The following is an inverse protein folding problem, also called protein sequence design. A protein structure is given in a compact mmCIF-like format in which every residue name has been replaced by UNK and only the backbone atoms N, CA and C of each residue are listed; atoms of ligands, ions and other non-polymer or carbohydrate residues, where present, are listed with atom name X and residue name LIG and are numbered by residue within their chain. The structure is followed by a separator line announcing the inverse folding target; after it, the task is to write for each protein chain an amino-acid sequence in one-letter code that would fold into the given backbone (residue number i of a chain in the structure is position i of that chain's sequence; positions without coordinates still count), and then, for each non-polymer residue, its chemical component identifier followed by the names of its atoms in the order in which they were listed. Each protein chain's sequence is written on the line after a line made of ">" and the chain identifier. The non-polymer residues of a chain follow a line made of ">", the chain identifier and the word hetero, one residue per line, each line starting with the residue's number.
data_IF_425585822659
#
_entry.id   IF_425585822659
#
_cell.length_a   1.000
_cell.length_b   1.000
_cell.length_c   1.000
_cell.angle_alpha   90.00
_cell.angle_beta   90.00
_cell.angle_gamma   90.00
#
_symmetry.space_group_name_H-M   'P 1'
#
loop_
_entity.id
_entity.type
_entity.pdbx_description
1 polymer ?
#
# COMPACT_ATOMS: atom_id res chain seq x y z
N UNK A 1 -81.74 38.09 0.22
CA UNK A 1 -81.89 37.25 1.95
C UNK A 1 -81.00 36.15 1.09
N UNK A 2 -79.54 35.83 1.64
CA UNK A 2 -78.83 35.12 2.72
C UNK A 2 -79.29 33.39 2.16
N UNK A 3 -78.03 32.96 2.28
CA UNK A 3 -77.49 31.55 2.51
C UNK A 3 -77.81 30.15 2.08
N UNK A 4 -76.95 29.62 1.43
CA UNK A 4 -76.56 28.22 1.64
C UNK A 4 -74.96 27.78 1.54
N UNK A 5 -74.69 27.76 2.44
CA UNK A 5 -73.13 26.84 2.19
C UNK A 5 -72.83 25.88 2.61
N UNK A 6 -72.16 24.85 1.37
CA UNK A 6 -71.36 23.93 1.33
C UNK A 6 -69.97 24.30 1.70
N UNK A 7 -69.71 23.29 3.21
CA UNK A 7 -68.43 23.09 3.59
C UNK A 7 -67.70 21.87 2.37
N UNK A 8 -66.86 21.88 1.93
CA UNK A 8 -65.57 20.78 1.15
C UNK A 8 -64.63 20.77 2.84
N UNK A 9 -64.75 20.01 3.46
CA UNK A 9 -63.37 19.63 3.83
C UNK A 9 -62.74 18.62 3.05
N UNK A 10 -61.05 19.42 2.74
CA UNK A 10 -59.93 19.11 1.64
C UNK A 10 -58.88 18.95 3.07
N UNK A 11 -58.92 17.71 3.05
CA UNK A 11 -57.76 16.83 4.15
C UNK A 11 -56.49 17.31 3.11
N UNK A 12 -56.01 17.80 3.71
CA UNK A 12 -54.41 18.19 3.30
C UNK A 12 -53.47 17.09 3.72
N UNK A 13 -53.10 16.49 2.83
CA UNK A 13 -51.85 14.86 2.95
C UNK A 13 -51.14 15.91 2.72
N UNK A 14 -50.27 16.63 3.72
CA UNK A 14 -48.74 16.60 3.58
C UNK A 14 -47.72 15.74 3.39
N UNK A 15 -47.17 15.35 1.99
CA UNK A 15 -46.33 15.18 1.03
C UNK A 15 -45.13 15.54 1.90
N UNK A 16 -44.76 15.16 3.09
CA UNK A 16 -43.32 15.04 2.90
C UNK A 16 -42.41 14.32 1.64
N UNK A 17 -41.77 15.27 0.77
CA UNK A 17 -41.04 15.15 0.37
C UNK A 17 -39.63 14.09 1.04
N UNK A 18 -39.43 13.25 0.54
CA UNK A 18 -38.08 12.33 1.64
C UNK A 18 -36.83 13.39 1.10
N UNK A 19 -36.31 14.11 1.71
CA UNK A 19 -35.09 14.35 1.65
C UNK A 19 -34.26 13.36 1.27
N UNK A 20 -33.48 13.78 -0.39
CA UNK A 20 -32.41 12.70 -1.11
C UNK A 20 -31.08 13.47 -0.55
N UNK A 21 -31.14 12.35 0.54
CA UNK A 21 -29.27 12.23 0.87
C UNK A 21 -28.83 12.36 -0.33
N UNK A 22 -27.79 12.80 -0.79
CA UNK A 22 -26.79 13.14 -1.56
C UNK A 22 -26.39 11.54 -1.56
N UNK A 23 -25.66 11.07 -2.72
CA UNK A 23 -24.88 10.06 -2.76
C UNK A 23 -23.32 10.32 -3.60
N UNK A 24 -22.75 9.44 -2.83
CA UNK A 24 -21.54 9.46 -3.59
C UNK A 24 -20.90 9.30 -5.02
N UNK A 25 -20.12 9.58 -5.93
CA UNK A 25 -19.99 9.44 -7.48
C UNK A 25 -18.82 8.97 -7.53
N UNK A 26 -18.71 7.85 -8.19
CA UNK A 26 -17.69 7.48 -9.01
C UNK A 26 -17.34 7.28 -10.16
N UNK A 27 -17.03 8.00 -10.94
CA UNK A 27 -16.71 8.04 -12.57
C UNK A 27 -15.78 7.19 -13.31
N UNK A 28 -16.22 6.34 -14.04
CA UNK A 28 -14.78 5.34 -14.95
C UNK A 28 -14.52 6.20 -15.88
N UNK A 29 -13.08 5.66 -16.74
CA UNK A 29 -12.37 6.27 -17.36
C UNK A 29 -13.21 6.21 -18.85
N UNK A 30 -14.02 5.16 -18.50
CA UNK A 30 -15.07 5.15 -20.04
C UNK A 30 -16.35 5.55 -19.89
N UNK A 31 -16.58 6.58 -18.77
CA UNK A 31 -17.18 7.54 -19.13
C UNK A 31 -18.81 7.11 -17.87
N UNK A 32 -18.52 5.81 -17.25
CA UNK A 32 -19.62 5.32 -16.81
C UNK A 32 -19.73 5.92 -14.80
N UNK A 33 -20.87 6.23 -14.73
CA UNK A 33 -21.11 6.97 -13.45
C UNK A 33 -21.35 5.96 -12.32
N UNK A 34 -21.35 5.81 -11.48
CA UNK A 34 -21.59 4.96 -10.45
C UNK A 34 -21.79 5.21 -8.95
N UNK A 35 -23.01 5.68 -8.89
CA UNK A 35 -23.40 6.37 -7.41
C UNK A 35 -24.05 5.58 -5.95
N UNK A 36 -23.57 5.85 -5.23
CA UNK A 36 -23.37 4.83 -4.05
C UNK A 36 -22.59 5.68 -3.10
N UNK A 37 -22.61 4.68 -1.65
CA UNK A 37 -21.53 5.55 -0.72
C UNK A 37 -20.26 4.83 -1.00
N UNK A 38 -19.27 5.64 -0.97
CA UNK A 38 -17.78 5.71 -1.25
C UNK A 38 -17.42 4.81 0.10
N UNK A 39 -16.59 3.61 0.25
CA UNK A 39 -16.57 3.03 1.43
C UNK A 39 -15.24 2.74 1.87
N UNK A 40 -14.76 2.74 0.97
CA UNK A 40 -12.89 3.20 1.18
C UNK A 40 -12.00 3.88 -0.50
N UNK A 41 -11.61 4.46 0.02
CA UNK A 41 -10.49 4.95 -1.67
C UNK A 41 -9.18 4.89 -1.32
N UNK A 42 -8.77 3.48 -0.44
CA UNK A 42 -7.42 3.41 -0.03
C UNK A 42 -6.70 2.02 -0.83
N UNK A 43 -5.41 2.34 -0.81
CA UNK A 43 -4.60 1.52 -2.15
C UNK A 43 -4.84 1.77 -3.83
N UNK A 44 -4.98 0.64 -4.08
CA UNK A 44 -5.42 0.90 -6.19
C UNK A 44 -6.90 0.69 -6.11
N UNK A 45 -7.44 1.02 -5.25
CA UNK A 45 -9.06 0.92 -5.95
C UNK A 45 -9.64 1.67 -4.72
N UNK A 46 -10.75 2.05 -5.65
CA UNK A 46 -11.79 3.13 -4.93
C UNK A 46 -13.22 1.83 -4.45
N UNK A 47 -13.56 1.98 -3.47
CA UNK A 47 -14.94 0.82 -3.41
C UNK A 47 -15.67 1.50 -2.76
N UNK A 48 -16.86 1.12 -3.42
CA UNK A 48 -18.67 1.42 -3.24
C UNK A 48 -19.46 0.78 -2.78
N UNK A 49 -20.32 1.33 -2.44
CA UNK A 49 -21.56 0.71 -1.49
C UNK A 49 -22.58 0.47 -2.45
N UNK A 50 -23.31 0.24 -3.60
CA UNK A 50 -24.23 0.54 -4.10
C UNK A 50 -25.59 0.00 -3.87
N UNK A 51 -26.85 0.75 -3.77
CA UNK A 51 -28.35 -0.15 -3.38
C UNK A 51 -28.86 -0.23 -4.91
N UNK A 52 -28.77 -2.20 -5.01
CA UNK A 52 -29.91 -2.30 -6.37
C UNK A 52 -30.81 -3.10 -5.92
N UNK A 53 -31.84 -2.82 -6.46
CA UNK A 53 -33.04 -3.42 -5.64
C UNK A 53 -33.24 -3.53 -4.69
N UNK A 54 -33.07 -2.58 -3.57
CA UNK A 54 -33.13 -2.66 -1.79
C UNK A 54 -32.14 -3.56 -1.39
N UNK A 55 -30.95 -4.41 -2.16
CA UNK A 55 -29.80 -4.74 -1.38
C UNK A 55 -28.59 -4.34 -1.69
N UNK A 56 -27.59 -4.05 -0.78
CA UNK A 56 -26.83 -3.10 -0.77
C UNK A 56 -25.46 -4.52 -1.15
N UNK A 57 -24.47 -4.20 -2.53
CA UNK A 57 -23.55 -4.74 -3.24
C UNK A 57 -22.14 -3.75 -3.39
N UNK A 58 -21.31 -4.29 -2.59
CA UNK A 58 -19.85 -3.49 -2.93
C UNK A 58 -19.32 -3.83 -3.81
N UNK A 59 -18.80 -2.60 -4.50
CA UNK A 59 -18.26 -2.34 -5.90
C UNK A 59 -17.10 -1.85 -5.96
N UNK A 60 -15.57 -2.37 -6.63
CA UNK A 60 -14.55 -2.21 -6.50
C UNK A 60 -14.01 -1.77 -7.77
N UNK A 61 -13.29 -0.68 -8.14
CA UNK A 61 -13.14 -0.52 -9.17
C UNK A 61 -11.16 0.08 -8.91
N UNK A 62 -10.37 -0.86 -9.93
CA UNK A 62 -9.23 0.07 -9.98
C UNK A 62 -9.31 1.32 -9.97
N UNK A 63 -8.57 2.06 -9.25
CA UNK A 63 -8.03 3.76 -9.44
C UNK A 63 -8.21 3.97 -11.14
N UNK A 64 -7.04 3.16 -11.56
CA UNK A 64 -6.53 3.31 -12.96
C UNK A 64 -7.90 3.34 -13.56
N UNK A 65 -8.84 2.92 -13.26
CA UNK A 65 -9.96 2.82 -14.12
C UNK A 65 -11.15 3.87 -13.70
N UNK A 66 -10.93 4.75 -12.74
CA UNK A 66 -11.02 5.79 -12.10
C UNK A 66 -11.28 7.15 -12.35
N UNK A 67 -11.90 7.49 -12.94
CA UNK A 67 -11.69 8.96 -13.72
C UNK A 67 -11.64 9.71 -12.45
N UNK A 68 -13.01 9.74 -11.77
CA UNK A 68 -12.84 10.70 -10.44
C UNK A 68 -13.89 10.28 -9.47
N UNK A 69 -13.95 10.47 -8.65
CA UNK A 69 -14.50 10.33 -7.05
C UNK A 69 -14.97 11.93 -6.82
N UNK A 70 -16.38 11.88 -6.25
CA UNK A 70 -17.00 13.29 -5.68
C UNK A 70 -18.11 12.59 -4.36
N UNK A 71 -17.69 13.54 -3.83
CA UNK A 71 -18.03 13.09 -1.97
C UNK A 71 -18.95 13.75 -1.83
N UNK A 72 -20.70 13.20 -1.44
CA UNK A 72 -21.62 14.15 -1.04
C UNK A 72 -21.50 15.75 0.28
N UNK A 73 -20.19 15.47 0.59
CA UNK A 73 -20.14 16.74 1.30
C UNK A 73 -19.58 18.08 0.88
N UNK A 74 -20.15 18.00 -0.10
CA UNK A 74 -19.87 19.20 -1.27
C UNK A 74 -18.41 19.49 -1.00
N UNK A 75 -17.23 18.81 -1.54
CA UNK A 75 -16.23 18.57 -1.58
C UNK A 75 -15.97 18.67 -3.24
N UNK A 76 -15.45 19.66 -3.26
CA UNK A 76 -14.71 19.70 -5.31
C UNK A 76 -13.66 18.70 -5.10
N UNK A 77 -13.17 18.54 -6.35
CA UNK A 77 -11.75 17.64 -6.24
C UNK A 77 -10.51 18.45 -6.08
N UNK A 78 -10.33 18.41 -4.76
CA UNK A 78 -9.50 19.00 -4.07
C UNK A 78 -8.38 17.62 -4.38
N UNK A 79 -7.17 17.95 -4.93
CA UNK A 79 -6.01 16.91 -4.28
C UNK A 79 -6.46 16.11 -2.95
N UNK A 80 -5.61 15.10 -3.14
CA UNK A 80 -5.76 14.28 -1.92
C UNK A 80 -5.09 14.87 -0.57
N UNK A 81 -4.95 15.79 -0.62
CA UNK A 81 -4.47 16.59 1.00
C UNK A 81 -5.44 15.87 1.71
N UNK A 82 -4.59 15.09 2.52
CA UNK A 82 -5.28 13.67 3.50
C UNK A 82 -6.38 12.78 3.39
N UNK A 83 -6.01 11.83 2.35
CA UNK A 83 -7.21 10.32 2.70
C UNK A 83 -6.23 9.85 3.70
N UNK A 84 -7.21 10.56 4.74
CA UNK A 84 -7.52 10.05 6.06
C UNK A 84 -8.11 8.90 6.28
N UNK A 85 -7.09 7.61 6.45
CA UNK A 85 -8.11 6.50 6.83
C UNK A 85 -9.15 6.64 7.54
N UNK A 86 -10.43 6.09 7.15
CA UNK A 86 -11.20 5.95 8.21
C UNK A 86 -11.14 5.74 9.34
N UNK A 87 -11.71 6.38 10.11
CA UNK A 87 -11.57 5.73 11.84
C UNK A 87 -12.41 5.13 12.03
N UNK A 88 -12.12 3.76 12.66
CA UNK A 88 -13.01 2.81 12.70
C UNK A 88 -12.37 2.10 14.31
N UNK A 89 -13.42 1.88 14.95
CA UNK A 89 -13.43 0.67 16.19
C UNK A 89 -12.76 -0.37 16.03
N UNK A 90 -12.47 -1.00 17.14
CA UNK A 90 -11.70 -2.34 17.06
C UNK A 90 -12.52 -3.05 16.55
N UNK A 91 -14.12 -3.35 16.65
CA UNK A 91 -15.23 -3.79 15.95
C UNK A 91 -15.22 -4.30 14.91
N UNK A 92 -15.46 -2.81 14.48
CA UNK A 92 -15.74 -2.31 13.22
C UNK A 92 -14.53 -2.94 12.13
N UNK A 93 -13.33 -3.19 12.72
CA UNK A 93 -11.73 -3.09 11.84
C UNK A 93 -12.38 -5.18 11.68
N UNK A 94 -12.46 -5.67 12.98
CA UNK A 94 -12.76 -7.25 13.03
C UNK A 94 -13.84 -7.81 11.96
N UNK A 95 -15.05 -7.51 12.19
CA UNK A 95 -16.21 -7.43 11.72
C UNK A 95 -15.90 -7.33 9.81
N UNK A 96 -15.18 -6.34 9.50
CA UNK A 96 -14.91 -5.94 7.97
C UNK A 96 -14.08 -7.37 7.44
N UNK A 97 -13.08 -7.15 8.45
CA UNK A 97 -11.31 -8.62 7.95
C UNK A 97 -13.10 -9.94 7.76
N UNK A 98 -13.67 -9.75 8.80
CA UNK A 98 -14.08 -11.30 8.76
C UNK A 98 -15.17 -11.29 7.55
N UNK A 99 -15.82 -10.17 7.07
CA UNK A 99 -16.75 -10.09 6.14
C UNK A 99 -16.27 -10.08 4.51
N UNK A 100 -15.29 -9.50 4.49
CA UNK A 100 -14.22 -9.51 3.07
C UNK A 100 -13.75 -10.85 3.24
N UNK A 101 -12.86 -10.91 4.12
CA UNK A 101 -11.76 -12.08 4.15
C UNK A 101 -12.17 -13.46 3.85
N UNK A 102 -13.41 -14.09 4.43
CA UNK A 102 -14.38 -15.09 3.74
C UNK A 102 -14.21 -14.73 2.34
N UNK A 103 -14.89 -14.01 1.85
CA UNK A 103 -15.38 -13.62 0.29
C UNK A 103 -14.33 -14.28 -0.53
N UNK A 104 -13.95 -14.96 -1.67
CA UNK A 104 -13.00 -14.82 -2.46
C UNK A 104 -13.30 -13.47 -3.24
N UNK A 105 -12.08 -13.33 -4.02
CA UNK A 105 -12.40 -11.95 -4.89
C UNK A 105 -13.23 -12.66 -6.20
N UNK A 106 -13.89 -11.11 -6.46
CA UNK A 106 -15.14 -11.51 -8.08
C UNK A 106 -14.24 -12.67 -8.91
N UNK A 107 -12.68 -11.73 -9.33
CA UNK A 107 -11.68 -12.48 -10.57
C UNK A 107 -11.56 -13.99 -10.41
N UNK A 108 -11.91 -14.34 -8.69
CA UNK A 108 -11.12 -15.69 -8.57
C UNK A 108 -11.52 -16.73 -9.17
N UNK A 109 -13.01 -17.42 -9.38
CA UNK A 109 -13.62 -18.07 -10.14
C UNK A 109 -13.22 -18.52 -11.58
N UNK A 110 -12.88 -16.93 -12.20
CA UNK A 110 -12.61 -16.85 -13.64
C UNK A 110 -11.31 -16.71 -13.75
N UNK A 111 -10.42 -17.11 -12.73
CA UNK A 111 -8.50 -17.04 -12.58
C UNK A 111 -8.20 -18.51 -13.63
N UNK A 112 -7.47 -18.96 -14.27
CA UNK A 112 -7.13 -19.90 -14.27
C UNK A 112 -5.70 -20.49 -13.26
N UNK A 113 -6.00 -21.68 -12.55
CA UNK A 113 -4.79 -22.69 -12.23
C UNK A 113 -3.62 -22.59 -12.92
N UNK A 114 -2.57 -22.10 -13.06
CA UNK A 114 -1.62 -22.50 -13.90
C UNK A 114 -0.68 -22.52 -13.25
N UNK A 115 0.69 -23.73 -13.44
CA UNK A 115 1.35 -23.89 -12.42
C UNK A 115 2.20 -24.87 -13.10
N UNK A 116 3.77 -25.43 -13.18
CA UNK A 116 4.48 -26.31 -13.49
C UNK A 116 3.92 -27.27 -13.28
N UNK A 117 3.70 -28.64 -13.77
CA UNK A 117 3.31 -30.22 -13.58
C UNK A 117 4.80 -30.38 -11.82
N UNK A 118 5.95 -30.28 -12.59
CA UNK A 118 6.65 -30.68 -11.96
C UNK A 118 6.95 -29.90 -10.35
N UNK A 119 5.75 -29.25 -10.08
CA UNK A 119 6.02 -28.48 -8.59
C UNK A 119 5.39 -28.97 -7.57
N UNK A 120 6.34 -29.30 -6.69
CA UNK A 120 6.03 -30.52 -5.54
C UNK A 120 5.06 -29.39 -4.24
N UNK A 121 3.44 -30.10 -4.63
CA UNK A 121 2.79 -28.78 -3.84
C UNK A 121 2.69 -29.52 -2.56
N UNK A 122 3.55 -30.43 -1.74
CA UNK A 122 3.66 -31.08 -0.70
C UNK A 122 4.80 -29.46 0.00
N UNK A 123 5.07 -29.06 -0.57
CA UNK A 123 5.94 -27.40 -0.26
C UNK A 123 6.90 -28.09 0.64
N UNK A 124 8.37 -28.99 0.30
CA UNK A 124 9.15 -29.02 1.15
C UNK A 124 10.00 -28.20 2.18
N UNK A 125 10.38 -28.32 3.51
CA UNK A 125 11.50 -27.06 3.90
C UNK A 125 12.53 -27.92 4.75
N UNK A 126 13.73 -27.39 4.52
CA UNK A 126 13.79 -26.50 3.79
C UNK A 126 13.74 -26.74 2.43
N UNK A 127 14.02 -25.41 1.12
CA UNK A 127 13.82 -25.81 0.19
C UNK A 127 14.89 -26.72 -0.48
N UNK A 128 14.59 -27.67 -1.95
CA UNK A 128 15.64 -28.34 -2.62
C UNK A 128 16.88 -27.37 -3.10
N UNK A 129 17.75 -28.09 -3.15
CA UNK A 129 19.00 -27.39 -3.55
C UNK A 129 19.29 -28.18 -4.86
N UNK A 130 20.35 -27.67 -6.02
CA UNK A 130 20.22 -26.26 -6.13
C UNK A 130 18.31 -25.49 -6.18
N UNK A 131 18.35 -23.87 -6.38
CA UNK A 131 17.25 -22.90 -6.32
C UNK A 131 16.84 -23.91 -7.86
N UNK A 132 15.55 -23.97 -7.82
CA UNK A 132 14.38 -24.43 -9.06
C UNK A 132 13.19 -24.45 -8.65
N UNK A 133 13.04 -23.13 -9.20
CA UNK A 133 11.49 -22.63 -9.16
C UNK A 133 10.43 -23.80 -9.91
N UNK A 134 10.83 -24.44 -10.54
CA UNK A 134 9.91 -25.32 -11.35
C UNK A 134 9.32 -26.44 -10.33
N UNK A 135 10.21 -26.51 -9.50
CA UNK A 135 9.63 -27.87 -8.22
C UNK A 135 9.56 -27.28 -6.81
N UNK A 136 10.19 -26.46 -6.44
CA UNK A 136 9.73 -25.50 -5.32
C UNK A 136 8.77 -24.56 -5.17
N UNK A 137 7.49 -24.51 -4.13
CA UNK A 137 6.38 -23.55 -4.12
C UNK A 137 6.78 -22.12 -3.94
N UNK A 138 7.91 -22.23 -2.77
CA UNK A 138 8.19 -21.16 -2.43
C UNK A 138 9.36 -20.20 -3.52
N UNK A 139 9.93 -21.07 -4.11
CA UNK A 139 11.00 -20.58 -5.66
C UNK A 139 10.36 -19.92 -6.75
N UNK A 140 8.92 -20.53 -6.95
CA UNK A 140 7.98 -20.68 -8.03
C UNK A 140 7.33 -19.28 -7.85
N UNK A 141 6.58 -18.81 -6.49
CA UNK A 141 6.17 -17.64 -6.17
C UNK A 141 6.95 -16.35 -6.40
N UNK A 142 7.94 -16.55 -5.85
CA UNK A 142 9.64 -15.71 -5.77
C UNK A 142 9.81 -15.19 -7.29
N UNK A 143 10.25 -16.53 -8.03
CA UNK A 143 10.75 -15.75 -9.26
C UNK A 143 9.71 -15.69 -10.64
N UNK A 144 8.35 -16.57 -10.50
CA UNK A 144 7.44 -16.36 -11.58
C UNK A 144 6.11 -15.66 -10.89
N UNK A 145 5.34 -15.54 -9.75
CA UNK A 145 4.59 -14.94 -9.45
C UNK A 145 4.61 -13.52 -8.90
N UNK A 146 5.46 -13.23 -7.89
CA UNK A 146 5.47 -12.08 -7.35
C UNK A 146 6.22 -11.05 -8.71
N UNK A 147 7.12 -11.08 -9.39
CA UNK A 147 7.39 -10.22 -10.32
C UNK A 147 6.75 -9.80 -11.36
N UNK A 148 5.89 -10.20 -11.47
CA UNK A 148 4.48 -10.44 -12.86
C UNK A 148 2.86 -10.40 -12.33
N UNK A 149 2.39 -9.13 -12.57
CA UNK A 149 1.19 -8.69 -12.03
C UNK A 149 0.06 -10.04 -13.14
N UNK A 150 0.45 -10.17 -14.53
CA UNK A 150 -0.25 -10.61 -14.50
C UNK A 150 -0.66 -12.24 -14.23
N UNK A 151 0.29 -12.79 -13.21
CA UNK A 151 -0.03 -14.48 -12.50
C UNK A 151 0.01 -13.85 -11.33
N UNK A 152 -0.27 -13.27 -10.26
CA UNK A 152 -0.58 -12.54 -9.14
C UNK A 152 -2.35 -13.51 -8.95
N UNK A 153 -3.05 -13.38 -9.73
CA UNK A 153 -4.22 -13.78 -9.46
C UNK A 153 -4.13 -15.44 -9.26
N UNK A 154 -3.49 -16.04 -10.62
CA UNK A 154 -2.92 -17.32 -10.32
C UNK A 154 -2.28 -18.07 -9.36
N UNK A 155 -1.24 -17.25 -8.60
CA UNK A 155 -0.52 -17.31 -7.68
C UNK A 155 -1.52 -17.30 -6.18
N UNK A 156 -2.48 -16.55 -6.02
CA UNK A 156 -3.27 -16.88 -5.13
C UNK A 156 -4.37 -17.51 -5.22
N UNK A 157 -5.00 -18.49 -6.57
CA UNK A 157 -5.50 -19.82 -6.81
C UNK A 157 -4.79 -20.65 -6.39
N UNK A 158 -3.09 -20.57 -6.68
CA UNK A 158 -2.51 -21.90 -5.80
C UNK A 158 -2.53 -22.08 -4.35
N UNK A 159 -2.28 -21.02 -4.07
CA UNK A 159 -2.26 -20.92 -2.44
C UNK A 159 -3.78 -21.87 -2.30
N UNK A 160 -4.96 -21.32 -2.77
CA UNK A 160 -5.80 -22.19 -2.13
C UNK A 160 -6.07 -23.26 -2.62
N UNK A 161 -5.64 -23.70 -3.72
CA UNK A 161 -5.40 -24.92 -4.47
C UNK A 161 -4.79 -25.95 -3.67
N UNK A 162 -3.49 -25.35 -2.58
CA UNK A 162 -2.50 -26.44 -1.67
C UNK A 162 -2.80 -26.56 -0.81
N UNK A 163 -3.96 -25.32 -0.16
CA UNK A 163 -4.89 -25.96 1.21
C UNK A 163 -5.37 -26.89 1.23
N UNK A 164 -6.16 -27.09 -0.39
CA UNK A 164 -7.21 -27.83 -0.65
C UNK A 164 -6.74 -29.79 -0.61
N UNK A 165 -5.73 -29.23 -1.72
CA UNK A 165 -5.18 -30.57 -1.22
C UNK A 165 -3.85 -31.12 -0.56
N UNK A 166 -3.60 -29.83 0.29
CA UNK A 166 -2.88 -30.54 1.36
C UNK A 166 -3.55 -29.95 2.43
N UNK A 167 -4.64 -30.43 2.79
CA UNK A 167 -5.70 -30.41 4.00
C UNK A 167 -5.34 -31.34 5.23
N UNK A 168 -4.55 -32.33 5.12
CA UNK A 168 -4.10 -32.97 6.37
C UNK A 168 -2.72 -32.43 6.84
N UNK A 169 -1.71 -31.85 6.17
CA UNK A 169 -0.62 -31.46 6.02
C UNK A 169 -0.78 -29.92 6.54
N UNK A 170 -0.91 -29.84 8.28
CA UNK A 170 -1.26 -28.41 8.92
C UNK A 170 0.03 -27.62 8.85
N UNK A 171 0.78 -27.87 8.16
CA UNK A 171 2.47 -27.16 8.18
C UNK A 171 2.01 -26.27 6.89
N UNK A 172 1.87 -27.01 5.72
CA UNK A 172 1.69 -26.34 4.45
C UNK A 172 0.56 -25.53 4.33
N UNK A 173 -0.48 -26.45 4.97
CA UNK A 173 -1.82 -25.21 4.83
C UNK A 173 -1.65 -23.70 5.62
N UNK A 174 -1.05 -23.46 7.14
CA UNK A 174 -0.64 -22.11 7.18
C UNK A 174 0.42 -21.90 6.61
N UNK A 175 1.42 -22.30 5.72
CA UNK A 175 2.25 -21.65 5.32
C UNK A 175 1.64 -21.11 3.73
N UNK A 176 0.38 -21.90 3.40
CA UNK A 176 -0.36 -21.40 2.08
C UNK A 176 -1.03 -20.38 2.74
N UNK A 177 -1.72 -20.04 4.04
CA UNK A 177 -2.15 -19.07 4.42
C UNK A 177 -1.44 -17.92 5.01
N UNK A 178 0.12 -18.18 5.24
CA UNK A 178 0.44 -16.73 5.05
C UNK A 178 1.49 -16.00 4.24
N UNK A 179 1.14 -17.09 3.23
CA UNK A 179 1.23 -16.74 1.49
C UNK A 179 0.19 -15.90 1.27
N UNK A 180 -1.16 -16.49 1.62
CA UNK A 180 -2.17 -15.42 1.07
C UNK A 180 -2.61 -14.02 1.45
N UNK A 181 -1.86 -13.75 3.39
CA UNK A 181 -1.65 -12.87 4.15
C UNK A 181 -0.99 -12.04 2.56
N UNK A 182 0.57 -12.34 2.83
CA UNK A 182 1.39 -11.89 2.03
C UNK A 182 1.37 -11.01 0.50
N UNK A 183 0.57 -12.13 -0.13
CA UNK A 183 -0.19 -12.01 -1.47
C UNK A 183 -1.11 -10.48 -1.79
N UNK A 184 -2.15 -11.12 -0.34
CA UNK A 184 -3.41 -9.94 -0.60
C UNK A 184 -2.47 -8.19 -0.19
N UNK A 185 -1.56 -8.44 0.95
CA UNK A 185 -0.99 -7.05 1.31
C UNK A 185 -0.31 -6.35 0.71
N UNK A 186 0.80 -7.29 -0.13
CA UNK A 186 2.12 -6.96 -1.15
C UNK A 186 1.33 -6.63 -2.84
N UNK A 187 0.88 -7.27 -3.48
CA UNK A 187 0.52 -7.70 -4.70
C UNK A 187 -1.09 -6.79 -5.11
N UNK A 188 -1.70 -6.98 -4.07
CA UNK A 188 -3.43 -6.17 -3.92
C UNK A 188 -3.60 -4.95 -3.51
N UNK A 189 -3.08 -4.72 -2.58
CA UNK A 189 -3.17 -3.85 -1.08
C UNK A 189 -4.70 -4.55 -0.09
N UNK A 190 -5.48 -5.89 0.02
CA UNK A 190 -6.43 -5.97 -0.32
C UNK A 190 -6.32 -6.32 1.59
N UNK A 191 -5.86 -4.92 2.28
CA UNK A 191 -5.64 -5.10 3.94
C UNK A 191 -6.41 -5.94 4.74
N UNK A 192 -8.29 -6.11 4.04
CA UNK A 192 -8.72 -7.40 4.98
C UNK A 192 -9.05 -8.14 4.30
N UNK A 193 -8.61 -9.01 3.22
CA UNK A 193 -7.98 -9.91 2.98
C UNK A 193 -6.88 -10.70 3.50
N UNK A 194 -5.84 -9.78 3.60
CA UNK A 194 -4.47 -9.64 3.92
C UNK A 194 -4.80 -10.23 5.65
N UNK A 195 -4.98 -9.47 6.51
CA UNK A 195 -5.55 -9.45 7.41
C UNK A 195 -5.98 -10.90 7.39
N UNK A 196 -7.16 -11.02 7.10
CA UNK A 196 -7.99 -12.54 7.88
C UNK A 196 -7.12 -13.45 7.28
N UNK A 197 -6.47 -13.70 6.10
CA UNK A 197 -5.60 -14.99 6.31
C UNK A 197 -4.16 -15.16 7.52
N UNK A 198 -3.82 -13.93 7.66
CA UNK A 198 -3.10 -14.13 8.87
C UNK A 198 -3.48 -14.36 10.06
N UNK A 199 -4.44 -13.62 10.01
CA UNK A 199 -5.45 -14.61 11.73
C UNK A 199 -5.61 -15.75 11.55
N UNK A 200 -6.41 -16.33 10.34
CA UNK A 200 -6.23 -17.82 10.28
C UNK A 200 -5.06 -18.71 10.42
N UNK A 201 -3.76 -17.98 9.98
CA UNK A 201 -2.50 -18.60 10.29
C UNK A 201 -2.29 -18.40 11.47
N UNK A 202 -2.62 -17.73 12.50
CA UNK A 202 -2.83 -17.41 13.85
C UNK A 202 -1.65 -16.45 14.36
N UNK A 203 -1.12 -15.47 13.51
CA UNK A 203 -0.60 -14.40 13.63
C UNK A 203 -0.87 -13.34 14.69
N UNK A 204 -2.11 -13.04 14.84
CA UNK A 204 -2.55 -12.45 15.96
C UNK A 204 -2.69 -12.77 17.48
N UNK A 205 -2.23 -14.25 17.22
CA UNK A 205 -1.80 -14.88 18.75
C UNK A 205 -0.40 -15.60 18.97
N UNK A 206 0.51 -14.60 18.27
CA UNK A 206 1.78 -14.90 18.50
C UNK A 206 2.33 -16.46 18.12
N UNK A 207 1.65 -17.22 17.36
CA UNK A 207 1.83 -18.39 16.84
C UNK A 207 2.74 -18.51 15.55
N UNK A 208 3.27 -17.65 15.30
CA UNK A 208 4.12 -17.33 13.88
C UNK A 208 6.13 -17.07 14.61
N UNK A 209 6.51 -17.75 14.32
CA UNK A 209 8.41 -17.87 14.65
C UNK A 209 8.86 -16.56 14.34
N UNK A 210 8.27 -15.80 12.97
CA UNK A 210 9.13 -14.86 12.15
C UNK A 210 8.31 -13.51 13.20
N UNK A 211 8.47 -12.46 13.31
CA UNK A 211 8.16 -10.83 13.54
C UNK A 211 7.61 -10.33 12.31
N UNK A 212 7.97 -10.38 10.94
CA UNK A 212 7.68 -9.68 9.79
C UNK A 212 6.35 -9.58 10.03
N UNK A 213 5.16 -10.86 10.10
CA UNK A 213 3.76 -10.86 9.74
C UNK A 213 3.20 -10.24 10.50
N UNK A 214 3.55 -10.18 11.80
CA UNK A 214 2.87 -9.05 12.98
C UNK A 214 3.12 -7.87 12.34
N UNK A 215 3.95 -6.99 12.35
CA UNK A 215 4.41 -6.09 11.41
C UNK A 215 2.91 -5.52 10.87
N UNK A 216 3.52 -6.49 9.24
CA UNK A 216 2.03 -6.19 8.52
C UNK A 216 0.79 -6.29 8.63
N UNK A 217 0.35 -7.47 9.27
CA UNK A 217 -1.12 -7.60 10.41
C UNK A 217 -1.44 -5.98 10.72
N UNK A 218 -0.53 -5.28 11.73
CA UNK A 218 -0.79 -4.37 11.79
C UNK A 218 -0.60 -3.24 11.52
N UNK A 219 -0.03 -3.18 10.10
CA UNK A 219 -0.19 -2.29 8.59
C UNK A 219 -1.62 -2.59 8.28
N UNK A 220 -1.90 -3.75 7.73
CA UNK A 220 -3.44 -3.70 7.96
C UNK A 220 -4.33 -2.77 8.85
N UNK A 221 -4.18 -3.59 9.90
CA UNK A 221 -4.91 -2.87 10.57
C UNK A 221 -5.21 -1.13 10.51
N UNK A 222 -3.98 -0.82 10.38
CA UNK A 222 -4.32 1.01 10.05
C UNK A 222 -4.53 0.61 9.19
N UNK A 223 -4.01 0.30 8.03
CA UNK A 223 -4.71 0.79 6.68
C UNK A 223 -6.15 0.53 6.69
N UNK A 224 -6.92 -0.18 7.61
CA UNK A 224 -8.47 -0.73 8.03
C UNK A 224 -8.72 0.40 8.51
N UNK A 225 -8.50 1.17 9.31
CA UNK A 225 -8.99 2.47 10.41
C UNK A 225 -8.71 2.63 11.35
N UNK A 226 -7.99 1.38 11.74
CA UNK A 226 -7.43 1.37 13.23
C UNK A 226 -5.90 1.73 14.10
N UNK A 227 -5.77 2.35 14.13
CA UNK A 227 -4.43 3.09 14.41
C UNK A 227 -4.14 2.21 15.76
N UNK A 228 -5.15 1.98 17.20
CA UNK A 228 -5.31 1.57 18.55
C UNK A 228 -5.11 0.33 18.25
N UNK A 229 -5.45 -0.77 17.51
CA UNK A 229 -5.59 -1.89 17.57
C UNK A 229 -3.95 -2.36 16.32
N UNK A 230 -3.96 -1.50 15.31
CA UNK A 230 -2.13 -1.57 14.56
C UNK A 230 -1.34 -1.18 15.83
N UNK A 231 -1.02 -0.57 16.63
CA UNK A 231 -0.03 -0.23 17.71
C UNK A 231 -0.01 -1.41 18.93
N UNK A 232 -1.51 -1.64 19.45
CA UNK A 232 -1.38 -2.86 20.21
C UNK A 232 -1.23 -4.04 19.50
N UNK A 233 -1.01 -4.56 18.20
CA UNK A 233 0.01 -5.56 17.49
C UNK A 233 1.35 -5.61 17.59
N UNK A 234 1.80 -4.64 17.54
CA UNK A 234 3.35 -3.98 17.62
C UNK A 234 3.34 -4.41 19.27
N UNK A 235 2.80 -4.48 20.13
CA UNK A 235 3.09 -4.02 21.50
C UNK A 235 3.60 -6.06 21.92
N UNK A 236 2.60 -7.11 21.15
CA UNK A 236 3.08 -8.13 21.04
C UNK A 236 4.32 -8.84 20.53
N UNK A 237 4.91 -8.10 20.23
CA UNK A 237 6.57 -8.25 19.04
C UNK A 237 7.78 -9.11 20.36
N UNK A 238 8.42 -9.83 20.00
CA UNK A 238 9.20 -10.21 21.00
C UNK A 238 10.84 -9.44 20.52
N UNK A 239 11.09 -8.69 19.16
CA UNK A 239 11.97 -8.11 18.22
C UNK A 239 11.27 -7.13 17.30
N UNK A 240 11.76 -6.39 17.97
CA UNK A 240 11.32 -5.06 16.50
C UNK A 240 12.50 -5.13 15.28
N UNK A 241 11.61 -6.03 14.15
CA UNK A 241 12.41 -5.31 12.85
C UNK A 241 12.33 -4.46 12.25
N UNK A 242 12.81 -3.61 11.61
CA UNK A 242 13.42 -2.40 11.08
C UNK A 242 11.73 -1.93 10.44
N UNK A 243 11.05 -2.77 9.69
CA UNK A 243 10.13 -2.54 9.41
C UNK A 243 8.71 -2.02 10.39
N UNK A 244 9.25 -2.71 11.58
CA UNK A 244 8.29 -1.66 12.43
C UNK A 244 8.71 0.06 13.08
N UNK A 245 9.85 0.06 12.38
CA UNK A 245 10.30 2.20 12.40
C UNK A 245 9.48 2.71 11.60
N UNK A 246 9.27 2.06 10.81
CA UNK A 246 8.87 2.67 9.19
C UNK A 246 7.24 2.92 9.44
N UNK A 247 6.58 1.60 9.82
CA UNK A 247 5.32 1.31 10.32
C UNK A 247 4.59 2.19 11.38
N UNK A 248 5.20 2.54 12.25
CA UNK A 248 5.48 3.42 13.63
C UNK A 248 5.53 5.09 12.83
N UNK A 249 6.29 5.18 11.35
CA UNK A 249 5.98 6.62 10.76
C UNK A 249 4.81 6.89 10.03
N UNK A 250 4.65 5.97 9.44
CA UNK A 250 3.01 5.76 8.62
C UNK A 250 1.96 6.16 9.76
N UNK A 251 1.65 5.45 10.83
CA UNK A 251 1.16 6.16 11.77
C UNK A 251 1.04 7.34 12.11
N UNK A 252 2.12 8.44 12.02
CA UNK A 252 2.05 9.33 12.56
C UNK A 252 3.23 9.68 14.29
N UNK A 253 3.24 8.56 14.44
CA UNK A 253 4.30 8.02 15.77
C UNK A 253 5.17 8.24 15.68
N UNK A 254 5.74 9.56 14.60
CA UNK A 254 7.55 10.05 14.13
C UNK A 254 8.25 9.88 15.67
N UNK A 255 8.44 9.94 16.92
CA UNK A 255 8.82 10.66 17.97
C UNK A 255 9.17 9.01 18.21
N UNK A 256 8.46 7.88 18.44
CA UNK A 256 8.56 6.63 18.66
C UNK A 256 9.07 5.78 18.06
N UNK A 257 9.27 5.92 16.69
CA UNK A 257 9.68 5.58 15.65
C UNK A 257 11.32 5.68 15.86
N UNK A 258 11.46 7.47 16.01
CA UNK A 258 12.93 7.59 15.48
C UNK A 258 13.64 6.90 17.29
N UNK A 259 12.98 7.05 18.59
CA UNK A 259 13.26 6.17 19.78
C UNK A 259 13.62 4.96 19.42
N UNK A 260 12.99 4.26 18.79
CA UNK A 260 12.93 2.73 17.95
C UNK A 260 14.24 2.39 17.24
N UNK A 261 14.67 3.36 16.44
CA UNK A 261 15.52 4.11 15.60
C UNK A 261 16.70 3.79 16.10
N UNK A 262 16.93 4.76 17.56
CA UNK A 262 18.44 5.04 18.26
C UNK A 262 18.41 3.73 18.94
N UNK A 263 17.55 3.34 19.66
CA UNK A 263 17.78 2.04 20.18
C UNK A 263 18.42 0.76 19.13
N UNK A 264 17.95 0.79 18.30
CA UNK A 264 18.18 -0.23 17.19
C UNK A 264 19.77 0.03 16.55
N UNK A 265 19.70 0.93 16.24
CA UNK A 265 21.22 1.61 16.08
C UNK A 265 22.39 1.38 17.51
N UNK A 266 21.86 1.52 18.45
CA UNK A 266 22.51 0.97 19.72
C UNK A 266 22.77 -0.22 20.08
N UNK A 267 21.66 -1.58 19.22
CA UNK A 267 21.49 -2.47 19.38
C UNK A 267 22.66 -3.36 17.96
N UNK A 268 22.72 -2.61 17.95
CA UNK A 268 23.83 -3.30 16.44
C UNK A 268 23.44 -3.19 15.44
N UNK A 269 22.19 -2.43 14.75
CA UNK A 269 21.79 -2.14 13.44
C UNK A 269 21.81 -0.62 13.46
N UNK A 270 22.81 0.36 13.22
CA UNK A 270 23.13 1.61 12.77
C UNK A 270 22.53 2.03 11.54
N UNK A 271 23.25 1.08 10.36
CA UNK A 271 22.57 1.66 8.86
C UNK A 271 21.21 1.41 8.72
N UNK A 272 20.69 0.05 9.19
CA UNK A 272 19.21 -0.13 8.41
C UNK A 272 18.82 0.64 9.62
N UNK A 273 18.85 1.21 10.87
CA UNK A 273 18.03 1.85 11.65
C UNK A 273 17.69 3.31 11.60
N UNK A 274 18.81 4.15 10.73
CA UNK A 274 19.23 5.64 10.78
C UNK A 274 18.46 5.64 9.35
N UNK A 275 18.63 4.74 8.92
CA UNK A 275 17.86 4.89 7.05
C UNK A 275 16.63 4.92 7.29
N UNK A 276 16.16 3.86 7.98
CA UNK A 276 14.38 4.17 8.04
C UNK A 276 13.83 5.18 9.20
N UNK A 277 14.93 5.91 10.05
CA UNK A 277 14.80 7.18 10.37
C UNK A 277 14.84 8.14 9.65
N UNK A 278 15.36 8.06 8.64
CA UNK A 278 15.39 9.42 7.68
C UNK A 278 14.19 8.97 6.62
N UNK A 279 13.62 7.88 6.63
CA UNK A 279 12.74 7.54 5.60
C UNK A 279 11.18 8.36 6.96
N UNK A 280 11.27 8.08 7.85
CA UNK A 280 10.44 8.73 8.99
C UNK A 280 10.60 10.13 8.96
N UNK A 281 11.57 10.40 8.75
CA UNK A 281 11.21 11.99 9.12
C UNK A 281 10.97 12.66 7.68
N UNK A 282 11.33 11.91 6.68
CA UNK A 282 10.84 12.24 5.15
C UNK A 282 9.59 12.47 5.23
N UNK A 283 8.60 11.35 5.54
CA UNK A 283 7.24 11.70 5.39
C UNK A 283 6.77 12.53 6.16
N UNK A 284 7.12 12.76 7.43
CA UNK A 284 6.70 13.83 8.54
C UNK A 284 7.32 15.12 8.07
N UNK A 285 7.46 14.99 6.96
CA UNK A 285 7.93 16.82 6.77
C UNK A 285 9.09 17.21 7.35
N UNK A 286 9.74 16.46 8.43
CA UNK A 286 11.00 16.89 8.44
C UNK A 286 12.67 16.75 8.02
N UNK A 287 12.94 17.77 7.01
CA UNK A 287 13.15 17.00 5.99
C UNK A 287 14.98 17.28 6.66
N UNK A 288 15.22 18.42 7.28
CA UNK A 288 16.55 18.67 7.65
C UNK A 288 17.32 17.47 8.59
N UNK A 289 15.49 16.95 9.84
CA UNK A 289 16.50 15.68 10.77
C UNK A 289 16.55 14.66 8.97
N UNK A 290 15.85 14.71 8.25
CA UNK A 290 16.05 13.45 7.72
C UNK A 290 17.50 13.40 6.75
N UNK A 291 17.80 14.45 6.20
CA UNK A 291 19.10 14.89 5.78
C UNK A 291 20.32 14.10 7.14
N UNK A 292 20.27 14.70 7.99
CA UNK A 292 20.65 14.26 9.28
C UNK A 292 21.27 13.02 9.40
N UNK A 293 19.87 11.81 9.39
CA UNK A 293 20.12 10.29 9.58
C UNK A 293 20.34 9.95 8.28
N UNK A 294 19.80 10.32 6.96
CA UNK A 294 21.06 9.59 6.10
C UNK A 294 22.00 9.60 5.89
N UNK A 295 22.85 10.82 6.66
CA UNK A 295 24.57 10.99 6.99
C UNK A 295 24.72 9.80 7.82
N UNK A 296 23.93 9.77 9.35
CA UNK A 296 24.52 9.09 9.78
C UNK A 296 24.56 7.75 9.40
N UNK A 297 23.52 7.44 8.47
CA UNK A 297 23.68 6.02 8.11
C UNK A 297 24.17 5.89 7.20
N UNK A 298 25.03 6.58 6.23
CA UNK A 298 25.96 6.59 5.47
C UNK A 298 27.21 6.64 6.40
N UNK A 299 27.43 7.22 7.39
CA UNK A 299 29.02 7.01 8.32
C UNK A 299 28.67 5.89 9.16
N UNK A 300 27.75 5.39 8.73
CA UNK A 300 27.46 3.77 9.88
C UNK A 300 27.68 2.67 8.75
N UNK A 301 27.21 2.96 7.32
CA UNK A 301 27.67 2.00 6.92
C UNK A 301 29.27 1.55 6.17
N UNK A 302 29.85 2.94 6.07
CA UNK A 302 31.15 3.13 6.19
C UNK A 302 32.18 2.11 7.18
N UNK A 303 32.04 2.37 8.29
CA UNK A 303 32.25 1.80 9.82
C UNK A 303 32.11 0.33 9.41
N UNK A 304 30.94 -0.17 9.13
CA UNK A 304 30.57 -1.16 9.26
C UNK A 304 31.69 -2.33 8.61
N UNK A 305 31.79 -3.70 9.09
CA UNK A 305 32.57 -4.88 9.04
C UNK A 305 32.28 -5.50 7.78
N UNK A 306 31.04 -5.58 7.22
CA UNK A 306 30.34 -6.39 6.55
C UNK A 306 30.16 -5.11 5.03
N UNK A 307 30.67 -3.72 5.01
CA UNK A 307 30.58 -2.99 4.04
C UNK A 307 31.43 -3.38 2.71
N UNK A 308 31.42 -4.53 2.66
CA UNK A 308 30.99 -4.99 1.23
C UNK A 308 30.07 -5.74 0.71
N UNK A 309 29.12 -6.74 2.02
CA UNK A 309 28.43 -7.05 1.60
C UNK A 309 27.05 -6.23 0.63
N UNK A 310 26.48 -6.72 -0.44
CA UNK A 310 25.56 -6.02 -1.69
C UNK A 310 24.64 -5.30 -0.33
N UNK A 311 24.17 -5.86 0.44
CA UNK A 311 22.89 -5.50 1.41
C UNK A 311 23.19 -4.21 1.91
N UNK A 312 24.57 -3.88 2.48
CA UNK A 312 25.06 -3.20 3.27
C UNK A 312 25.44 -1.69 2.05
N UNK A 313 26.26 -2.06 0.99
CA UNK A 313 26.63 -1.52 -0.47
C UNK A 313 25.08 -0.50 -0.88
N UNK A 314 23.81 -1.45 -1.08
CA UNK A 314 22.52 -0.81 -1.73
C UNK A 314 21.87 0.06 -0.62
N UNK A 315 22.05 -0.26 0.83
CA UNK A 315 21.19 0.41 2.08
C UNK A 315 22.23 1.96 1.82
N UNK A 316 23.77 1.68 1.61
CA UNK A 316 24.28 2.80 2.00
C UNK A 316 23.76 3.72 0.85
N UNK A 317 24.11 2.77 -0.54
CA UNK A 317 23.58 3.60 -2.01
C UNK A 317 22.07 4.36 -2.15
N UNK A 318 21.41 3.45 -0.99
CA UNK A 318 20.11 4.27 -0.51
C UNK A 318 19.82 5.59 0.01
N UNK A 319 20.61 5.30 1.32
CA UNK A 319 20.94 7.34 2.10
C UNK A 319 21.38 7.96 1.24
N UNK A 320 22.49 7.76 0.28
CA UNK A 320 23.23 8.64 -1.06
C UNK A 320 22.28 9.22 -1.75
N UNK A 321 21.39 8.21 -2.29
CA UNK A 321 20.27 8.69 -3.69
C UNK A 321 19.16 10.07 -2.91
N UNK A 322 19.22 9.13 -1.53
CA UNK A 322 18.25 10.33 -0.45
C UNK A 322 18.87 11.48 -0.17
N UNK A 323 19.77 11.47 0.02
CA UNK A 323 20.92 12.62 0.32
C UNK A 323 20.72 13.66 -0.92
N UNK A 324 21.34 13.15 -2.63
CA UNK A 324 20.98 13.95 -3.66
C UNK A 324 19.84 14.42 -3.69
N UNK A 325 18.64 13.87 -3.41
CA UNK A 325 17.47 14.16 -3.55
C UNK A 325 16.60 15.08 -3.00
N UNK A 326 16.78 15.27 -1.56
CA UNK A 326 16.11 15.60 -0.77
C UNK A 326 16.22 17.39 -1.12
N UNK A 327 16.82 17.42 -1.47
CA UNK A 327 17.25 19.08 -1.80
C UNK A 327 16.24 19.88 -2.37
N UNK A 328 15.44 18.94 -3.23
CA UNK A 328 14.34 19.47 -4.23
C UNK A 328 12.87 18.69 -3.90
N UNK A 329 12.72 18.00 -2.86
CA UNK A 329 11.54 17.40 -2.34
C UNK A 329 10.75 18.44 -2.13
N UNK A 330 10.99 19.81 -1.87
CA UNK A 330 10.29 20.99 -1.80
C UNK A 330 10.08 22.22 -3.26
N UNK A 331 11.12 21.33 -4.39
CA UNK A 331 10.54 22.12 -5.41
C UNK A 331 9.20 21.98 -6.05
N UNK A 332 8.72 23.32 -6.44
CA UNK A 332 7.06 23.80 -6.81
C UNK A 332 7.06 23.02 -7.93
N UNK A 333 6.56 22.21 -8.31
CA UNK A 333 6.23 22.38 -10.33
C UNK A 333 5.66 23.82 -10.57
N UNK A 334 5.00 24.38 -10.28
CA UNK A 334 5.50 26.60 -10.39
C UNK A 334 6.70 26.90 -11.36
N UNK A 335 7.16 26.21 -9.98
CA UNK A 335 8.92 27.07 -10.35
C UNK A 335 9.65 25.96 -11.75
N UNK A 336 9.24 24.65 -12.21
CA UNK A 336 9.50 24.07 -13.19
C UNK A 336 9.00 24.32 -14.42
N UNK A 337 10.41 24.81 -15.77
CA UNK A 337 9.69 24.77 -16.85
C UNK A 337 8.59 23.88 -17.28
N UNK A 338 7.38 24.34 -17.92
CA UNK A 338 6.83 22.98 -19.11
C UNK A 338 7.49 22.32 -19.75
N UNK A 339 7.85 21.08 -19.22
CA UNK A 339 8.06 19.64 -20.12
C UNK A 339 8.24 18.52 -19.92
N UNK A 340 9.16 17.69 -20.70
CA UNK A 340 9.13 16.30 -20.18
C UNK A 340 10.85 16.07 -19.43
N UNK A 341 11.23 15.20 -18.15
CA UNK A 341 12.27 15.19 -17.32
C UNK A 341 12.58 14.10 -17.30
N UNK A 342 13.83 13.40 -17.37
CA UNK A 342 14.02 11.80 -17.16
C UNK A 342 15.11 12.21 -15.93
N UNK A 343 15.30 11.20 -15.21
CA UNK A 343 16.12 10.71 -14.00
C UNK A 343 15.94 8.98 -14.03
N UNK A 344 17.06 9.22 -13.05
CA UNK A 344 17.05 7.73 -12.11
C UNK A 344 17.71 7.80 -11.07
N UNK A 345 17.56 6.75 -10.27
CA UNK A 345 17.78 6.47 -8.74
C UNK A 345 17.89 5.21 -8.38
N UNK A 346 18.72 4.83 -7.20
CA UNK A 346 19.05 3.17 -7.35
C UNK A 346 17.80 2.67 -6.42
N UNK A 347 17.42 1.92 -6.99
CA UNK A 347 16.36 0.64 -6.60
C UNK A 347 16.87 -0.69 -6.02
N UNK A 348 15.77 -0.96 -5.59
CA UNK A 348 16.39 -2.46 -4.54
C UNK A 348 17.34 -3.43 -5.67
N UNK A 349 17.12 -3.79 -6.98
CA UNK A 349 17.84 -4.80 -7.69
C UNK A 349 18.76 -3.86 -8.87
N UNK A 350 18.71 -2.67 -9.11
CA UNK A 350 19.24 -1.88 -10.03
C UNK A 350 18.62 -0.06 -9.80
N UNK A 351 19.19 0.90 -10.84
CA UNK A 351 18.00 1.73 -11.04
C UNK A 351 17.73 1.83 -11.83
N UNK A 352 16.10 2.43 -10.78
CA UNK A 352 14.23 2.79 -11.28
C UNK A 352 14.91 4.18 -12.18
N UNK A 353 14.69 4.34 -13.66
CA UNK A 353 14.56 4.96 -13.73
C UNK A 353 13.05 6.07 -14.63
N UNK A 354 12.72 7.30 -13.97
CA UNK A 354 11.07 7.98 -14.04
C UNK A 354 11.31 9.16 -15.29
N UNK A 355 10.38 9.03 -15.76
CA UNK A 355 9.50 10.58 -16.77
C UNK A 355 8.98 11.18 -15.86
N UNK A 356 8.64 12.11 -16.08
CA UNK A 356 7.80 13.48 -15.68
C UNK A 356 7.45 14.37 -16.22
N UNK A 357 6.17 14.91 -16.43
CA UNK A 357 5.75 15.41 -17.34
C UNK A 357 5.35 16.72 -17.06
N UNK A 358 5.78 18.21 -16.99
CA UNK A 358 5.39 19.17 -16.31
C UNK A 358 4.58 20.17 -17.33
N UNK A 359 3.30 20.96 -17.10
CA UNK A 359 2.57 21.32 -17.56
C UNK A 359 1.55 22.48 -17.12
N UNK A 360 1.84 23.60 -17.40
CA UNK A 360 0.88 24.73 -16.67
C UNK A 360 1.22 24.60 -15.48
N UNK A 361 1.97 24.36 -14.84
CA UNK A 361 2.51 24.41 -13.33
C UNK A 361 2.36 23.32 -12.48
N UNK A 362 1.75 22.15 -13.09
CA UNK A 362 1.70 20.98 -12.33
C UNK A 362 2.15 19.75 -12.99
N UNK A 363 2.16 18.91 -12.31
CA UNK A 363 2.64 17.24 -12.53
C UNK A 363 1.76 16.77 -13.41
N UNK A 364 1.65 16.60 -14.54
CA UNK A 364 0.37 15.96 -15.28
C UNK A 364 0.84 14.12 -15.45
N UNK A 365 1.80 13.96 -15.51
CA UNK A 365 2.22 12.28 -15.39
C UNK A 365 3.80 12.02 -14.69
N UNK A 366 4.01 10.85 -14.18
CA UNK A 366 4.80 10.66 -13.75
C UNK A 366 4.94 8.87 -13.75
N UNK A 367 5.86 8.44 -14.60
CA UNK A 367 5.81 7.15 -15.33
C UNK A 367 7.52 6.82 -15.20
N UNK A 368 7.58 5.16 -14.41
CA UNK A 368 8.49 4.41 -14.52
C UNK A 368 8.98 3.59 -16.02
N UNK A 369 9.98 3.90 -16.75
CA UNK A 369 10.41 3.80 -17.86
C UNK A 369 11.47 2.70 -18.02
N UNK A 370 11.89 2.37 -16.87
CA UNK A 370 12.85 1.37 -16.73
C UNK A 370 13.39 1.00 -15.47
N UNK A 371 13.57 -0.55 -15.55
CA UNK A 371 13.69 -0.96 -13.58
C UNK A 371 14.30 -2.24 -13.97
N UNK A 372 14.70 -2.90 -13.29
CA UNK A 372 14.95 -4.35 -12.85
C UNK A 372 14.29 -5.04 -11.63
N UNK A 373 13.48 -4.28 -11.13
CA UNK A 373 12.58 -4.42 -9.68
C UNK A 373 11.97 -5.96 -10.03
N UNK A 374 12.51 -6.73 -8.64
CA UNK A 374 11.56 -8.29 -8.84
C UNK A 374 10.67 -8.64 -7.74
N UNK A 375 10.38 -7.43 -6.91
CA UNK A 375 9.08 -7.36 -5.66
C UNK A 375 8.11 -6.41 -6.12
N UNK A 376 7.01 -6.21 -5.59
CA UNK A 376 6.24 -5.72 -5.64
C UNK A 376 5.88 -4.51 -6.23
N UNK A 377 5.53 -4.75 -7.47
CA UNK A 377 5.28 -3.65 -9.06
C UNK A 377 4.01 -3.31 -8.31
N UNK A 378 3.54 -2.57 -7.48
CA UNK A 378 2.15 -1.88 -6.96
C UNK A 378 3.12 -0.80 -6.39
N UNK A 379 4.30 -0.76 -6.27
CA UNK A 379 4.86 0.73 -5.98
C UNK A 379 4.98 1.29 -7.22
N UNK A 380 5.21 0.56 -8.69
CA UNK A 380 5.61 1.27 -9.59
C UNK A 380 4.78 1.96 -10.33
N UNK A 381 3.14 1.46 -9.57
CA UNK A 381 2.14 2.77 -10.12
C UNK A 381 1.15 3.47 -9.21
N UNK A 382 1.72 2.99 -7.90
CA UNK A 382 1.38 3.54 -6.86
C UNK A 382 1.75 5.10 -6.37
N UNK A 383 2.91 4.69 -6.40
CA UNK A 383 3.77 5.65 -5.86
C UNK A 383 4.16 7.15 -6.50
N UNK A 384 3.82 6.71 -8.43
CA UNK A 384 3.51 7.80 -9.20
C UNK A 384 2.23 8.59 -9.17
N UNK A 385 1.27 7.46 -8.63
CA UNK A 385 0.43 8.34 -8.60
C UNK A 385 0.29 9.18 -7.54
N UNK A 386 0.50 9.06 -6.24
CA UNK A 386 0.47 9.07 -4.90
C UNK A 386 1.34 10.61 -5.48
N UNK A 387 2.67 10.72 -6.27
CA UNK A 387 2.85 12.01 -6.39
C UNK A 387 2.36 13.29 -7.74
N UNK A 388 1.56 11.97 -8.26
CA UNK A 388 0.93 13.20 -9.53
C UNK A 388 -0.51 14.29 -8.45
N UNK A 389 -1.13 13.21 -7.33
CA UNK A 389 -2.00 13.68 -6.63
C UNK A 389 -1.81 14.45 -5.58
N UNK A 390 -0.57 14.56 -5.31
CA UNK A 390 0.04 15.50 -3.83
C UNK A 390 0.63 16.46 -4.61
N UNK A 391 1.17 16.47 -5.52
CA UNK A 391 2.12 17.48 -7.02
C UNK A 391 3.03 18.01 -5.85
N UNK A 392 3.77 16.47 -5.11
CA UNK A 392 5.10 16.89 -4.09
C UNK A 392 5.58 15.19 -3.85
N UNK A 393 6.83 15.69 -3.29
CA UNK A 393 7.59 14.52 -2.81
C UNK A 393 8.01 14.30 -1.44
N UNK A 394 7.45 15.51 -0.89
CA UNK A 394 7.01 15.27 1.12
C UNK A 394 5.56 14.78 1.14
N UNK A 395 6.17 14.26 2.75
CA UNK A 395 5.04 13.55 3.05
C UNK A 395 4.77 12.40 1.94
N UNK A 396 4.98 11.84 0.92
CA UNK A 396 4.64 10.93 0.21
C UNK A 396 5.26 9.07 0.98
N UNK A 397 3.91 8.52 1.33
CA UNK A 397 4.17 7.21 2.07
C UNK A 397 4.54 6.21 1.15
N UNK A 398 5.10 5.10 1.11
CA UNK A 398 6.04 4.11 0.84
C UNK A 398 5.49 2.76 1.00
N UNK A 399 5.18 1.99 -0.27
CA UNK A 399 4.47 0.67 -0.04
C UNK A 399 4.95 -0.31 0.54
N UNK A 400 4.40 -0.20 2.28
CA UNK A 400 5.17 -1.24 2.22
C UNK A 400 5.67 -2.57 2.12
N UNK A 401 6.45 -3.24 2.04
CA UNK A 401 7.60 -3.93 1.07
C UNK A 401 7.98 -3.77 0.49
N UNK A 402 8.13 -2.64 -0.15
CA UNK A 402 8.52 -1.91 -1.57
C UNK A 402 9.40 -0.35 -1.51
N UNK A 403 9.38 -0.45 -0.11
CA UNK A 403 9.87 0.80 0.78
C UNK A 403 11.16 1.69 -0.65
N UNK A 404 12.11 0.54 -1.11
CA UNK A 404 12.88 0.75 -1.71
C UNK A 404 12.72 1.37 -2.84
N UNK A 405 12.29 0.88 -4.05
CA UNK A 405 11.70 0.88 -5.22
C UNK A 405 10.54 1.88 -4.82
N UNK A 406 10.15 2.22 -3.91
CA UNK A 406 8.75 4.05 -3.78
C UNK A 406 9.98 4.89 -3.31
N UNK A 407 10.71 4.93 -2.64
CA UNK A 407 12.13 6.09 -2.64
C UNK A 407 12.83 6.45 -3.93
N UNK A 408 13.28 5.27 -4.70
CA UNK A 408 13.66 5.67 -6.19
C UNK A 408 13.02 6.23 -6.68
N UNK A 409 11.94 5.82 -7.21
CA UNK A 409 10.68 6.79 -7.80
C UNK A 409 10.55 7.92 -7.29
N UNK A 410 10.84 8.23 -5.92
CA UNK A 410 10.04 9.66 -5.19
C UNK A 410 11.74 10.74 -5.71
N UNK A 411 12.83 9.84 -5.04
CA UNK A 411 14.33 10.46 -6.03
C UNK A 411 14.57 11.15 -6.89
N UNK A 412 14.07 9.86 -7.94
CA UNK A 412 13.75 10.11 -9.38
C UNK A 412 13.09 11.22 -9.47
N UNK A 413 11.67 11.46 -9.61
CA UNK A 413 10.89 12.51 -9.66
C UNK A 413 11.67 13.63 -8.93
N UNK A 414 11.91 13.59 -7.92
CA UNK A 414 12.72 14.79 -7.19
C UNK A 414 14.06 15.57 -8.45
N UNK A 415 14.79 14.80 -8.75
CA UNK A 415 16.07 14.65 -10.19
C UNK A 415 15.73 14.96 -11.19
N UNK A 416 14.71 14.69 -11.29
CA UNK A 416 13.66 14.65 -12.88
C UNK A 416 13.37 16.78 -12.93
N UNK A 417 12.61 16.73 -11.82
CA UNK A 417 11.77 17.92 -11.69
C UNK A 417 13.26 19.29 -11.61
N UNK A 418 14.36 18.61 -11.04
CA UNK A 418 15.75 19.52 -10.90
C UNK A 418 16.09 20.25 -12.04
N UNK A 419 15.80 19.27 -13.04
CA UNK A 419 16.52 19.59 -14.27
C UNK A 419 15.94 20.54 -15.05
N UNK A 420 14.49 20.97 -14.93
CA UNK A 420 13.56 21.86 -15.35
C UNK A 420 13.61 23.11 -14.77
N UNK A 421 13.79 22.91 -13.32
CA UNK A 421 13.97 24.38 -12.19
C UNK A 421 14.49 25.49 -13.27
N UNK A 422 13.59 26.32 -12.66
CA UNK A 422 13.62 28.04 -13.60
C UNK A 422 15.08 28.62 -12.71
#
# INVERSE_FOLDING_TARGET
>A
MIQCAIAFSILALLFTTPCCLGEDVVELNNGTTIRGKVTSQSGSNVVIEVIVKGKAYTRRYPKENVAAVRLDDGSQPSSPANSSVPTRSRKEVLDLINSIGRTPPEWFDSTQLNYPDTLDLSWPQPPPQPWNNSKNVGQFIWDRVNPNPSQWRGGVKLMHHIMVTQNSNKQTVTRAMMSLGAMYHNLFEDYARAAFWWQQAGVDKGKVPEPLPVVHLANCYFQLGSKDLALETLKNLTRYPPATIKLLGDIGNTEDALKLAESGAKGGTPLVSYLYAGDVCRVAGRLAEAEQYYRKAVDAADRDKSRGDAHVIRDKGRAIASLAAIQFYQLSPKDVVDGTYVASSLGYEDQVEVSVVVAAGVITEVKVTRHREKQFYSSITDTPRAIIDRQTMVGIDTTSGATITSEAIINATALALAKGKK
#
